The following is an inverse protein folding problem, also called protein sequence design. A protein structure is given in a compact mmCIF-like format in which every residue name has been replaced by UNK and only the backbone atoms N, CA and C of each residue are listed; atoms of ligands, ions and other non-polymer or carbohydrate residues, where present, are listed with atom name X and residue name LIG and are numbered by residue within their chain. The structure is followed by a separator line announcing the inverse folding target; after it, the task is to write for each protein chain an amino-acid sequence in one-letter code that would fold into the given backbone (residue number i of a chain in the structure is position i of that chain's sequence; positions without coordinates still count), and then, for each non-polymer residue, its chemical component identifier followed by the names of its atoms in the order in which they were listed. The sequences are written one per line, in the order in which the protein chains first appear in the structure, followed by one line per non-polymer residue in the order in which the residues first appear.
data_IF_543829001519
#
_entry.id   IF_543829001519
#
_cell.length_a   1.000
_cell.length_b   1.000
_cell.length_c   1.000
_cell.angle_alpha   90.00
_cell.angle_beta   90.00
_cell.angle_gamma   90.00
#
_symmetry.space_group_name_H-M   'P 1'
#
loop_
_entity.id
_entity.type
_entity.pdbx_description
1 polymer ?
#
# COMPACT_ATOMS: atom_id res chain seq x y z
N UNK A 1 12.80 24.74 8.53
CA UNK A 1 12.84 23.77 7.09
C UNK A 1 13.33 22.82 8.02
N UNK A 2 12.61 21.70 8.26
CA UNK A 2 13.27 20.48 8.48
C UNK A 2 13.58 19.91 7.36
N UNK A 3 15.27 18.97 8.03
CA UNK A 3 15.64 18.64 6.75
C UNK A 3 14.86 17.23 5.97
N UNK A 4 14.92 17.07 4.96
CA UNK A 4 15.17 15.61 4.03
C UNK A 4 15.35 14.88 4.41
N UNK A 5 15.33 14.18 5.75
CA UNK A 5 16.10 13.23 6.78
C UNK A 5 15.44 12.19 6.87
N UNK A 6 14.02 12.08 7.25
CA UNK A 6 12.68 11.34 8.30
C UNK A 6 12.58 9.95 7.48
N UNK A 7 12.30 9.57 5.92
CA UNK A 7 12.04 8.74 5.33
C UNK A 7 13.43 7.89 4.84
N UNK A 8 14.70 8.51 4.80
CA UNK A 8 15.53 7.58 5.08
C UNK A 8 15.77 6.67 5.92
N UNK A 9 15.43 6.34 6.92
CA UNK A 9 15.13 5.61 8.28
C UNK A 9 13.65 4.39 7.74
N UNK A 10 12.93 4.23 6.81
CA UNK A 10 12.52 3.22 6.43
C UNK A 10 13.08 1.87 6.56
N UNK A 11 12.51 1.10 7.27
CA UNK A 11 13.07 -0.27 7.28
C UNK A 11 12.04 -1.74 6.77
N UNK A 12 12.26 -2.13 5.66
CA UNK A 12 11.14 -3.13 4.91
C UNK A 12 12.21 -4.09 5.00
N UNK A 13 11.29 -5.43 5.40
CA UNK A 13 12.01 -7.04 5.47
C UNK A 13 11.83 -7.94 4.16
N UNK A 14 12.22 -8.41 3.85
CA UNK A 14 11.95 -9.43 2.88
C UNK A 14 11.06 -10.36 3.18
N UNK A 15 9.72 -10.44 2.28
CA UNK A 15 7.99 -11.11 2.78
C UNK A 15 8.99 -12.66 2.24
N UNK A 16 8.57 -13.34 3.23
CA UNK A 16 8.61 -14.62 3.70
C UNK A 16 7.78 -15.69 2.44
N UNK A 17 7.02 -14.76 1.82
CA UNK A 17 6.24 -15.84 0.74
C UNK A 17 5.59 -15.01 -0.41
N UNK A 18 4.90 -15.25 -1.69
CA UNK A 18 4.68 -14.01 -2.69
C UNK A 18 3.13 -14.18 -2.67
N UNK A 19 2.61 -14.37 -1.63
CA UNK A 19 1.54 -13.21 -0.66
C UNK A 19 1.51 -12.74 -0.04
N UNK A 20 2.90 -12.29 0.98
CA UNK A 20 2.79 -11.47 1.83
C UNK A 20 3.39 -9.90 1.30
N UNK A 21 3.32 -9.98 0.61
CA UNK A 21 3.98 -8.48 0.01
C UNK A 21 3.48 -7.30 0.84
N UNK A 22 1.90 -7.45 0.51
CA UNK A 22 1.33 -6.41 1.34
C UNK A 22 1.41 -6.39 3.19
N UNK A 23 1.26 -7.55 4.16
CA UNK A 23 1.82 -7.27 5.22
C UNK A 23 2.78 -7.14 5.22
N UNK A 24 3.89 -7.37 4.96
CA UNK A 24 5.66 -7.39 4.59
C UNK A 24 5.76 -5.67 4.51
N UNK A 25 5.09 -4.97 3.71
CA UNK A 25 4.83 -3.46 3.03
C UNK A 25 4.11 -2.59 4.22
N UNK A 26 3.01 -2.89 5.04
CA UNK A 26 2.15 -2.62 5.83
C UNK A 26 3.00 -2.40 7.36
N UNK A 27 3.93 -3.97 7.69
CA UNK A 27 5.02 -3.71 8.54
C UNK A 27 6.08 -2.62 8.69
N UNK A 28 6.51 -2.21 7.63
CA UNK A 28 7.49 -1.65 7.42
C UNK A 28 7.05 -0.11 8.37
N UNK A 29 5.85 0.63 7.65
CA UNK A 29 4.81 1.62 7.60
C UNK A 29 4.84 1.63 9.24
N UNK A 30 4.58 0.66 10.27
CA UNK A 30 4.59 0.43 11.48
C UNK A 30 5.57 0.94 12.39
N UNK A 31 6.89 0.11 11.52
CA UNK A 31 8.34 0.37 12.24
C UNK A 31 8.78 1.34 11.94
N UNK A 32 8.21 2.50 10.70
CA UNK A 32 8.64 3.76 10.17
C UNK A 32 8.12 4.57 11.13
N UNK A 33 6.74 4.12 11.68
CA UNK A 33 5.58 5.22 13.31
C UNK A 33 6.31 4.38 14.44
N UNK A 34 7.36 3.79 14.69
CA UNK A 34 7.82 3.07 15.70
C UNK A 34 6.63 2.47 16.63
N UNK A 35 5.81 1.95 15.65
CA UNK A 35 4.78 0.79 16.06
C UNK A 35 5.30 -0.22 15.91
N UNK A 36 5.66 -1.04 17.18
CA UNK A 36 6.90 -2.18 17.10
C UNK A 36 5.88 -3.40 17.57
N UNK A 37 5.74 -4.55 16.15
CA UNK A 37 4.57 -5.90 16.11
C UNK A 37 5.26 -6.47 15.16
N UNK A 38 5.09 -7.71 15.52
CA UNK A 38 5.89 -8.85 14.54
C UNK A 38 5.60 -8.98 13.23
N UNK A 39 6.03 -9.49 12.35
CA UNK A 39 5.60 -9.04 10.83
C UNK A 39 4.90 -10.11 10.97
N UNK A 40 5.11 -11.76 11.51
CA UNK A 40 4.08 -12.62 11.75
C UNK A 40 2.95 -12.61 12.06
N UNK A 41 2.72 -11.38 13.12
CA UNK A 41 1.82 -11.20 13.93
C UNK A 41 0.53 -10.29 12.60
N UNK A 42 1.17 -9.42 11.89
CA UNK A 42 0.60 -8.50 10.75
C UNK A 42 0.22 -9.26 9.88
N UNK A 43 1.21 -10.55 9.05
CA UNK A 43 0.50 -11.80 8.46
C UNK A 43 -0.50 -12.10 8.93
N UNK A 44 -0.64 -12.62 10.43
CA UNK A 44 -1.78 -13.35 10.28
C UNK A 44 -3.55 -12.78 11.09
N UNK A 45 -3.04 -11.16 10.79
CA UNK A 45 -3.74 -10.40 11.23
C UNK A 45 -4.53 -9.74 9.83
N UNK A 46 -4.19 -9.12 9.08
CA UNK A 46 -4.38 -8.96 7.44
C UNK A 46 -5.13 -10.11 6.77
N UNK A 47 -6.36 -9.63 6.39
CA UNK A 47 -7.29 -10.83 5.65
C UNK A 47 -6.72 -10.95 4.20
N UNK A 48 -6.70 -12.03 3.53
CA UNK A 48 -6.26 -12.22 2.31
C UNK A 48 -7.17 -12.83 1.75
N UNK A 49 -7.07 -12.57 0.40
CA UNK A 49 -7.83 -13.03 -1.39
C UNK A 49 -7.57 -14.87 -0.97
N UNK A 50 -8.79 -15.55 -1.60
CA UNK A 50 -8.87 -16.93 -2.08
C UNK A 50 -8.13 -17.44 -3.03
N UNK A 51 -7.37 -16.78 -3.30
CA UNK A 51 -6.03 -16.99 -4.65
C UNK A 51 -5.10 -16.39 -4.44
N UNK A 52 -5.15 -16.08 -3.21
CA UNK A 52 -3.97 -15.19 -2.74
C UNK A 52 -3.59 -13.69 -2.55
N UNK A 53 -2.67 -13.29 -2.19
CA UNK A 53 -2.40 -11.93 -2.41
C UNK A 53 -3.36 -10.59 -1.34
N UNK A 54 -3.38 -9.78 -1.20
CA UNK A 54 -3.80 -8.54 -0.27
C UNK A 54 -3.52 -7.44 -1.16
N UNK A 55 -5.48 -7.48 -0.49
CA UNK A 55 -5.87 -5.79 -1.13
C UNK A 55 -5.45 -4.49 -0.45
N UNK A 56 -5.16 -3.11 -1.01
CA UNK A 56 -4.60 -1.96 0.01
C UNK A 56 -5.84 -1.61 0.93
N UNK A 57 -7.34 -2.26 0.81
CA UNK A 57 -8.37 -1.36 1.58
C UNK A 57 -8.17 -2.45 2.69
N UNK A 58 -7.82 -4.00 3.16
CA UNK A 58 -7.46 -4.58 3.58
C UNK A 58 -6.44 -4.07 5.13
N UNK A 59 -5.22 -4.06 4.28
CA UNK A 59 -4.30 -3.16 4.89
C UNK A 59 -4.92 -1.88 5.93
N UNK A 60 -5.56 -1.26 4.99
CA UNK A 60 -6.00 -0.29 5.89
C UNK A 60 -7.05 -0.23 6.79
N UNK A 61 -7.65 -1.48 6.54
CA UNK A 61 -8.71 -2.10 7.57
C UNK A 61 -8.12 -2.47 8.94
N UNK A 62 -6.48 -2.93 8.80
CA UNK A 62 -5.70 -3.36 9.61
C UNK A 62 -5.60 -1.94 11.05
N UNK A 63 -4.96 -1.43 9.62
CA UNK A 63 -4.31 0.10 10.24
C UNK A 63 -5.40 0.68 11.30
N UNK A 64 -6.51 1.01 10.71
CA UNK A 64 -7.92 1.60 10.72
C UNK A 64 -8.06 0.87 12.50
N UNK A 65 -8.02 -0.23 12.69
CA UNK A 65 -8.44 -1.19 13.60
C UNK A 65 -6.94 -0.63 14.65
N UNK A 66 -5.85 -0.72 14.33
CA UNK A 66 -4.69 -0.09 15.25
C UNK A 66 -4.73 1.22 15.71
N UNK A 67 -5.92 2.26 15.34
CA UNK A 67 -6.11 3.79 15.62
C UNK A 67 -4.99 4.63 14.62
N UNK A 68 -4.52 4.20 13.76
CA UNK A 68 -4.39 5.08 12.49
C UNK A 68 -5.43 5.55 11.66
N UNK A 69 -5.17 6.82 11.37
CA UNK A 69 -5.93 6.89 10.04
C UNK A 69 -5.73 6.51 8.73
N UNK A 70 -6.32 6.17 8.13
CA UNK A 70 -5.92 5.42 6.84
C UNK A 70 -7.08 6.05 5.62
N UNK A 71 -5.94 6.76 4.98
CA UNK A 71 -6.94 7.38 3.71
C UNK A 71 -6.57 6.48 1.95
N UNK A 72 -7.54 6.10 1.14
CA UNK A 72 -7.20 5.55 -0.23
C UNK A 72 -7.33 6.31 -0.98
N UNK A 73 -6.42 6.65 -2.15
CA UNK A 73 -7.02 6.92 -3.51
C UNK A 73 -7.02 6.27 -4.64
N UNK A 74 -8.14 6.15 -4.93
CA UNK A 74 -8.38 4.90 -5.81
C UNK A 74 -8.49 4.97 -7.08
N UNK A 75 -7.63 4.69 -8.16
CA UNK A 75 -7.94 4.50 -9.78
C UNK A 75 -9.07 3.43 -10.18
N UNK A 76 -9.35 2.52 -9.46
CA UNK A 76 -9.92 1.15 -9.64
C UNK A 76 -11.18 1.25 -10.42
N UNK A 77 -11.38 1.91 -11.76
CA UNK A 77 -12.85 1.28 -12.11
C UNK A 77 -13.88 0.15 -12.18
N UNK A 78 -12.82 -0.63 -11.82
CA UNK A 78 -13.48 -2.10 -11.68
C UNK A 78 -14.72 -2.26 -10.29
N UNK A 79 -14.02 -0.74 -9.14
CA UNK A 79 -15.00 -0.91 -7.85
C UNK A 79 -15.86 -0.12 -7.81
N UNK A 80 -15.04 1.08 -8.19
CA UNK A 80 -15.65 2.75 -8.08
C UNK A 80 -16.09 2.98 -9.60
N UNK A 81 -17.53 3.81 -9.73
CA UNK A 81 -17.71 4.83 -10.36
C UNK A 81 -17.20 5.86 -9.87
N UNK A 82 -16.52 7.27 -10.54
CA UNK A 82 -16.22 8.70 -10.50
C UNK A 82 -17.09 9.26 -10.02
N UNK A 83 -18.40 9.09 -10.71
CA UNK A 83 -19.33 10.12 -10.05
C UNK A 83 -19.88 9.44 -8.68
N UNK A 84 -19.58 8.62 -7.87
CA UNK A 84 -20.15 8.35 -6.57
C UNK A 84 -19.48 9.71 -5.85
N UNK A 85 -18.27 9.38 -5.92
CA UNK A 85 -17.48 11.04 -5.04
C UNK A 85 -17.68 11.92 -4.80
N UNK A 86 -19.10 12.45 -5.52
CA UNK A 86 -19.73 14.10 -5.13
C UNK A 86 -20.84 13.95 -4.25
N UNK A 87 -21.19 12.52 -3.92
CA UNK A 87 -22.46 12.06 -3.03
C UNK A 87 -22.09 12.18 -1.37
N UNK A 88 -20.90 12.06 -0.95
CA UNK A 88 -20.61 11.58 0.28
C UNK A 88 -20.38 10.08 0.66
N UNK A 89 -20.09 9.78 1.62
CA UNK A 89 -19.91 8.84 2.40
C UNK A 89 -20.70 8.11 2.33
N UNK A 90 -22.42 7.46 3.01
CA UNK A 90 -22.89 7.27 2.84
C UNK A 90 -23.66 6.77 1.75
N UNK A 91 -23.62 7.66 0.48
CA UNK A 91 -24.37 7.01 -0.79
C UNK A 91 -22.73 6.17 -1.40
N UNK A 92 -21.81 6.51 -1.11
CA UNK A 92 -20.46 5.71 -1.83
C UNK A 92 -21.17 4.16 -0.92
N UNK A 93 -21.41 4.00 -0.04
CA UNK A 93 -21.47 2.61 1.11
C UNK A 93 -22.71 1.91 0.09
N UNK A 94 -23.85 3.09 0.19
CA UNK A 94 -24.88 2.39 -0.38
C UNK A 94 -24.52 1.92 -1.76
N UNK A 95 -24.29 2.47 -2.73
CA UNK A 95 -23.58 2.17 -4.24
C UNK A 95 -22.64 0.70 -4.10
N UNK A 96 -21.48 0.78 -3.15
CA UNK A 96 -21.22 -0.38 -2.97
C UNK A 96 -22.28 -1.86 -2.66
N UNK A 97 -23.06 -1.14 -1.91
CA UNK A 97 -23.79 -2.45 -1.60
C UNK A 97 -25.21 -2.43 -2.43
N UNK A 98 -25.72 -2.18 -3.15
CA UNK A 98 -26.17 -2.13 -4.43
C UNK A 98 -25.77 -2.68 -5.59
N UNK A 99 -24.27 -2.46 -5.75
CA UNK A 99 -23.15 -2.99 -6.96
C UNK A 99 -23.15 -4.62 -6.91
N UNK A 100 -23.49 -5.28 -5.57
CA UNK A 100 -23.09 -6.36 -4.98
C UNK A 100 -24.70 -7.37 -5.60
N UNK A 101 -25.29 -6.64 -5.77
CA UNK A 101 -26.56 -7.36 -6.41
C UNK A 101 -26.40 -7.38 -7.77
N UNK A 102 -26.03 -6.86 -8.54
CA UNK A 102 -26.00 -7.03 -10.15
C UNK A 102 -24.52 -7.41 -10.76
N UNK A 103 -23.54 -7.22 -10.11
CA UNK A 103 -22.52 -7.84 -10.59
C UNK A 103 -22.00 -9.65 -9.61
N UNK A 104 -21.20 -10.42 -10.39
CA UNK A 104 -20.98 -11.97 -10.45
C UNK A 104 -19.59 -12.33 -10.13
N UNK A 105 -18.57 -11.03 -9.85
CA UNK A 105 -17.67 -11.37 -9.82
C UNK A 105 -16.98 -10.95 -8.17
N UNK A 106 -16.19 -12.54 -7.91
CA UNK A 106 -15.43 -13.12 -7.18
C UNK A 106 -14.87 -11.97 -6.10
N UNK A 107 -14.33 -11.57 -6.99
CA UNK A 107 -13.35 -10.53 -6.38
C UNK A 107 -13.59 -9.34 -6.02
N UNK A 108 -14.51 -9.05 -7.26
CA UNK A 108 -15.00 -7.25 -6.73
C UNK A 108 -16.06 -7.47 -5.26
N UNK A 109 -16.50 -8.77 -5.24
CA UNK A 109 -17.77 -9.04 -4.31
C UNK A 109 -16.51 -8.71 -2.58
N UNK A 110 -15.68 -9.34 -2.46
CA UNK A 110 -14.58 -9.45 -1.56
C UNK A 110 -14.04 -8.35 -1.71
N UNK A 111 -13.56 -7.05 -2.50
CA UNK A 111 -12.99 -6.18 -2.79
C UNK A 111 -14.28 -4.94 -1.54
N UNK A 112 -15.40 -5.66 -2.53
CA UNK A 112 -16.31 -4.26 -1.88
C UNK A 112 -17.01 -4.58 -0.29
N UNK A 113 -16.90 -5.71 0.02
CA UNK A 113 -17.08 -6.41 1.41
C UNK A 113 -15.65 -5.04 2.22
N UNK A 114 -14.44 -4.99 1.74
CA UNK A 114 -13.64 -4.88 2.53
C UNK A 114 -13.54 -3.46 2.47
N UNK A 115 -14.06 -3.12 1.39
CA UNK A 115 -14.13 -1.29 1.26
C UNK A 115 -15.38 -0.73 1.68
N UNK A 116 -16.58 -1.54 1.94
CA UNK A 116 -17.30 -0.68 3.36
C UNK A 116 -17.17 -0.93 4.52
N UNK A 117 -16.31 -2.32 4.96
CA UNK A 117 -16.07 -2.19 6.38
C UNK A 117 -15.07 -0.96 6.42
N UNK A 118 -13.90 -0.92 5.43
CA UNK A 118 -13.04 0.09 5.75
C UNK A 118 -14.06 1.78 5.92
N UNK A 119 -14.74 2.22 4.98
CA UNK A 119 -15.33 2.96 5.06
C UNK A 119 -16.11 3.33 6.82
N UNK A 120 -17.16 1.55 6.81
CA UNK A 120 -17.61 1.66 9.00
C UNK A 120 -16.31 1.87 9.54
N UNK A 121 -15.08 1.34 9.06
CA UNK A 121 -14.06 1.85 10.44
C UNK A 121 -13.44 3.27 10.33
N UNK A 122 -14.12 4.06 9.80
CA UNK A 122 -13.94 5.49 9.59
C UNK A 122 -12.63 6.02 8.28
N UNK A 123 -12.36 4.56 7.85
CA UNK A 123 -11.88 5.23 6.32
C UNK A 123 -11.97 6.00 5.29
N UNK A 124 -11.10 6.85 4.85
CA UNK A 124 -11.55 8.03 3.72
C UNK A 124 -10.93 6.66 2.85
N UNK A 125 -11.87 7.12 1.54
CA UNK A 125 -11.85 6.71 -0.03
C UNK A 125 -11.56 8.35 -0.64
N UNK A 126 -10.95 8.45 -1.77
CA UNK A 126 -10.91 9.73 -2.55
C UNK A 126 -10.28 9.29 -4.11
N UNK A 127 -11.26 10.00 -4.89
CA UNK A 127 -10.73 9.69 -6.33
C UNK A 127 -10.20 11.47 -6.59
N UNK A 128 -9.02 11.43 -7.15
CA UNK A 128 -8.06 12.54 -6.94
C UNK A 128 -7.19 12.21 -8.01
N UNK A 129 -7.15 13.20 -8.72
CA UNK A 129 -5.72 12.18 -10.09
C UNK A 129 -4.16 11.77 -9.23
N UNK A 130 -3.15 10.59 -9.83
CA UNK A 130 -1.89 10.15 -9.55
C UNK A 130 -1.33 11.91 -9.59
N UNK A 131 -0.55 13.02 -9.22
CA UNK A 131 -0.05 13.64 -9.45
C UNK A 131 1.11 13.41 -8.95
N UNK A 132 2.60 14.13 -9.03
CA UNK A 132 3.57 14.25 -8.37
C UNK A 132 3.35 15.27 -6.97
N UNK A 133 2.57 16.30 -7.40
CA UNK A 133 1.96 17.29 -6.31
C UNK A 133 1.03 16.37 -4.87
N UNK A 134 0.61 15.46 -5.62
CA UNK A 134 -0.05 14.37 -4.54
C UNK A 134 1.04 13.92 -3.37
N UNK A 135 1.97 12.63 -4.19
CA UNK A 135 3.14 12.07 -4.00
C UNK A 135 3.77 13.52 -2.83
N UNK A 136 4.16 14.89 -3.25
CA UNK A 136 4.82 15.23 -2.61
C UNK A 136 3.99 15.97 -1.34
N UNK A 137 3.02 16.26 -1.02
CA UNK A 137 1.85 16.41 -0.24
C UNK A 137 2.08 15.67 0.73
N UNK A 138 2.34 14.43 1.12
CA UNK A 138 2.79 13.38 1.69
C UNK A 138 3.94 13.10 2.52
N UNK A 139 5.01 13.00 1.20
CA UNK A 139 6.92 13.04 1.26
C UNK A 139 7.59 14.37 2.21
N UNK A 140 6.84 15.26 1.95
CA UNK A 140 6.95 16.64 2.77
C UNK A 140 6.32 16.39 4.15
N UNK A 141 5.74 15.98 4.44
CA UNK A 141 5.25 15.54 5.92
C UNK A 141 5.70 14.44 6.30
N UNK A 142 6.54 13.74 5.79
CA UNK A 142 7.31 12.38 6.13
C UNK A 142 6.37 11.24 6.52
N UNK A 143 4.95 11.29 5.81
CA UNK A 143 4.14 9.98 5.63
C UNK A 143 4.57 9.44 4.46
N UNK A 144 5.04 7.97 4.51
CA UNK A 144 5.35 7.41 3.38
C UNK A 144 3.85 6.86 3.10
N UNK A 145 4.12 6.43 1.93
CA UNK A 145 2.88 5.66 1.09
C UNK A 145 2.94 4.03 0.43
N UNK A 146 1.78 3.57 0.92
CA UNK A 146 1.27 2.09 0.39
C UNK A 146 0.90 2.14 -1.17
N UNK A 147 1.55 1.73 -1.50
CA UNK A 147 0.80 1.05 -3.38
C UNK A 147 0.59 0.05 -3.84
N UNK A 148 -0.42 -0.61 -4.54
CA UNK A 148 -0.59 -1.75 -5.44
C UNK A 148 -0.29 -1.25 -6.67
N UNK A 149 0.48 -1.49 -7.54
CA UNK A 149 0.80 -1.80 -9.10
C UNK A 149 1.41 -2.61 -9.46
N UNK A 150 1.44 -2.58 -11.15
CA UNK A 150 1.79 -3.73 -11.84
C UNK A 150 3.70 -3.88 -12.28
N UNK A 151 3.86 -4.84 -11.19
CA UNK A 151 5.24 -5.59 -11.14
C UNK A 151 5.90 -5.49 -12.66
N UNK A 152 4.70 -6.46 -13.24
CA UNK A 152 5.39 -6.21 -14.66
C UNK A 152 5.77 -5.62 -15.84
N UNK A 153 4.65 -4.45 -15.61
CA UNK A 153 5.46 -2.93 -15.69
C UNK A 153 6.71 -2.44 -15.14
N UNK A 154 6.40 -2.23 -13.99
CA UNK A 154 7.40 -1.17 -13.29
C UNK A 154 8.64 -2.24 -13.32
N UNK A 155 8.83 -2.98 -13.43
CA UNK A 155 10.31 -3.77 -13.46
C UNK A 155 10.64 -4.56 -15.14
N UNK A 156 9.50 -3.87 -15.95
CA UNK A 156 9.86 -4.46 -17.29
C UNK A 156 10.35 -5.88 -18.21
N UNK A 157 9.71 -6.73 -16.68
CA UNK A 157 9.75 -7.94 -16.88
C UNK A 157 8.72 -8.82 -17.64
N UNK A 158 8.81 -10.05 -17.93
CA UNK A 158 7.67 -11.28 -18.60
C UNK A 158 6.53 -11.15 -18.08
N UNK A 159 5.55 -11.68 -18.13
CA UNK A 159 4.70 -11.77 -17.57
C UNK A 159 5.27 -13.43 -16.76
N UNK A 160 3.98 -13.42 -15.91
CA UNK A 160 4.16 -14.47 -15.09
C UNK A 160 3.31 -16.24 -14.88
N UNK A 161 3.38 -17.09 -14.95
CA UNK A 161 2.70 -18.37 -14.10
C UNK A 161 3.03 -19.42 -13.70
N UNK A 162 1.79 -20.02 -13.00
CA UNK A 162 2.57 -21.39 -12.08
C UNK A 162 3.02 -22.42 -12.88
N UNK A 163 3.83 -23.14 -13.06
CA UNK A 163 3.60 -24.37 -13.44
C UNK A 163 3.30 -25.39 -12.86
N UNK A 164 3.71 -26.53 -13.67
CA UNK A 164 3.20 -28.10 -12.69
C UNK A 164 3.70 -28.41 -11.34
N UNK A 165 4.41 -27.62 -11.20
CA UNK A 165 5.28 -27.85 -9.88
C UNK A 165 4.88 -26.80 -8.44
N UNK A 166 3.72 -25.97 -9.50
CA UNK A 166 3.58 -24.67 -8.03
C UNK A 166 4.08 -23.61 -7.94
N UNK A 167 5.52 -23.51 -9.11
CA UNK A 167 6.48 -22.91 -9.02
C UNK A 167 5.94 -21.00 -10.01
N UNK A 168 6.46 -20.03 -9.35
CA UNK A 168 6.31 -18.85 -9.67
C UNK A 168 7.38 -18.51 -11.36
N UNK A 169 6.76 -18.96 -13.08
CA UNK A 169 8.02 -18.47 -13.84
C UNK A 169 7.19 -17.41 -14.83
N UNK A 170 8.55 -17.22 -15.29
CA UNK A 170 8.38 -15.89 -16.25
C UNK A 170 8.03 -16.35 -17.61
N UNK A 171 6.30 -16.19 -18.36
CA UNK A 171 6.55 -16.53 -19.61
C UNK A 171 5.83 -15.64 -20.44
N UNK A 172 6.47 -15.07 -21.28
CA UNK A 172 5.68 -13.31 -21.71
C UNK A 172 4.57 -13.85 -22.83
N UNK A 173 4.22 -15.11 -22.99
CA UNK A 173 3.11 -15.30 -24.08
C UNK A 173 1.94 -16.01 -23.24
N UNK A 174 2.22 -17.27 -22.62
CA UNK A 174 1.23 -17.36 -21.71
C UNK A 174 0.99 -16.80 -20.01
N UNK A 175 1.93 -16.35 -19.66
CA UNK A 175 1.73 -15.38 -18.35
C UNK A 175 0.58 -14.50 -18.29
N UNK A 176 0.54 -14.04 -17.14
CA UNK A 176 -0.77 -13.04 -16.63
C UNK A 176 0.11 -11.88 -16.40
N UNK A 177 -0.21 -10.80 -15.73
CA UNK A 177 0.17 -9.68 -15.63
C UNK A 177 0.48 -9.99 -14.14
N UNK A 178 1.43 -9.19 -13.57
CA UNK A 178 1.57 -9.31 -11.63
C UNK A 178 1.23 -8.31 -11.30
N UNK A 179 0.87 -8.13 -10.14
CA UNK A 179 0.40 -7.17 -8.96
C UNK A 179 1.67 -7.22 -8.27
N UNK A 180 1.82 -6.20 -7.40
CA UNK A 180 2.77 -5.87 -5.93
C UNK A 180 2.76 -5.10 -5.88
N UNK A 181 3.01 -5.26 -4.09
CA UNK A 181 2.52 -3.96 -2.99
C UNK A 181 3.85 -3.60 -2.47
N UNK A 182 4.00 -2.05 -2.59
CA UNK A 182 5.55 -1.63 -2.41
C UNK A 182 5.12 -0.24 -1.48
N UNK A 183 6.04 0.29 -0.67
CA UNK A 183 6.22 1.57 -0.30
C UNK A 183 7.04 2.47 -0.74
N UNK A 184 6.00 3.18 -0.97
CA UNK A 184 6.59 4.93 -1.53
C UNK A 184 7.39 5.82 -0.48
N UNK A 185 8.57 5.50 0.05
CA UNK A 185 9.31 5.97 0.87
C UNK A 185 10.10 8.06 0.47
N UNK A 186 9.12 8.52 -0.61
CA UNK A 186 9.71 9.54 -0.42
C UNK A 186 10.74 9.53 -1.73
N UNK A 187 11.18 11.22 -1.84
CA UNK A 187 12.02 11.60 -3.04
C UNK A 187 13.49 10.95 -2.86
N UNK A 188 13.72 10.88 -3.95
CA UNK A 188 15.38 10.76 -3.63
C UNK A 188 15.93 11.83 -3.58
N UNK A 189 15.85 13.00 -4.61
CA UNK A 189 16.14 14.25 -3.93
C UNK A 189 14.98 15.31 -4.22
N UNK A 190 14.70 16.03 -2.88
CA UNK A 190 13.75 16.81 -2.93
C UNK A 190 13.58 18.17 -3.40
N UNK A 191 14.66 18.54 -4.05
CA UNK A 191 14.56 19.73 -5.04
C UNK A 191 14.83 19.54 -6.26
N UNK A 192 14.34 18.35 -6.71
CA UNK A 192 14.29 17.79 -8.18
C UNK A 192 13.23 17.15 -8.50
N UNK A 193 12.85 16.57 -7.52
CA UNK A 193 11.84 15.18 -7.38
C UNK A 193 11.37 14.53 -8.47
N UNK A 194 12.57 14.12 -9.21
CA UNK A 194 12.91 12.90 -10.28
C UNK A 194 12.21 11.68 -10.37
N UNK A 195 12.88 11.19 -9.16
CA UNK A 195 12.75 9.59 -8.73
C UNK A 195 12.21 9.70 -7.46
N UNK A 196 11.61 8.62 -6.86
CA UNK A 196 10.74 8.16 -5.97
C UNK A 196 11.42 7.04 -4.98
N UNK A 197 12.03 6.70 -3.55
CA UNK A 197 12.60 5.87 -3.29
C UNK A 197 11.71 4.73 -3.28
N UNK A 198 11.37 3.61 -3.73
CA UNK A 198 10.75 2.59 -3.35
C UNK A 198 11.36 1.14 -2.21
N UNK A 199 10.70 1.41 -1.31
CA UNK A 199 10.53 0.47 -0.02
C UNK A 199 10.28 -0.81 -1.02
N UNK A 200 10.69 -2.42 -1.56
CA UNK A 200 9.95 -3.19 -1.95
C UNK A 200 10.91 -4.45 -1.10
N UNK A 201 9.64 -5.33 -0.32
CA UNK A 201 9.60 -6.45 0.21
C UNK A 201 10.25 -7.62 -0.65
N UNK A 202 9.95 -7.14 -1.67
CA UNK A 202 10.68 -8.50 -3.24
C UNK A 202 12.28 -8.29 -3.30
N UNK A 203 13.15 -8.92 -2.35
CA UNK A 203 14.40 -8.51 -2.61
C UNK A 203 14.70 -8.82 -3.83
N UNK A 204 14.73 -9.91 -4.57
CA UNK A 204 15.18 -10.76 -6.27
C UNK A 204 14.17 -10.28 -7.51
N UNK A 205 14.07 -9.10 -6.58
CA UNK A 205 13.59 -8.00 -7.93
C UNK A 205 14.35 -8.05 -9.04
N UNK A 206 13.88 -8.04 -10.60
CA UNK A 206 14.36 -8.28 -11.42
C UNK A 206 15.61 -7.02 -12.01
N UNK A 207 15.22 -5.87 -11.16
CA UNK A 207 15.98 -4.61 -11.62
C UNK A 207 17.06 -4.45 -10.88
N UNK A 208 17.01 -4.52 -9.18
CA UNK A 208 17.86 -4.28 -8.55
C UNK A 208 18.68 -4.86 -7.09
N UNK A 209 17.55 -6.66 -7.19
CA UNK A 209 18.75 -7.32 -6.33
C UNK A 209 18.66 -7.04 -4.77
N UNK A 210 17.62 -5.99 -4.60
CA UNK A 210 17.84 -5.24 -2.90
C UNK A 210 16.24 -4.86 -2.88
N UNK A 211 16.02 -4.34 -1.53
CA UNK A 211 14.51 -4.05 -1.30
C UNK A 211 14.75 -2.62 -1.51
N UNK A 212 15.99 -1.60 -1.88
CA UNK A 212 15.66 -0.34 -2.29
C UNK A 212 15.97 -0.05 -3.38
N UNK A 213 15.42 0.81 -4.33
CA UNK A 213 15.87 1.32 -5.22
C UNK A 213 15.00 2.78 -6.09
N UNK A 214 15.18 3.67 -7.00
CA UNK A 214 15.26 4.93 -7.10
C UNK A 214 13.70 4.49 -8.84
N UNK A 215 12.94 5.11 -8.45
CA UNK A 215 11.84 4.94 -10.15
C UNK A 215 11.74 6.48 -10.36
N UNK A 216 11.94 6.55 -11.47
CA UNK A 216 11.44 7.81 -12.30
C UNK A 216 9.68 7.89 -11.93
N UNK A 217 9.54 9.07 -11.86
CA UNK A 217 7.98 9.11 -11.44
C UNK A 217 7.38 8.94 -12.41
N UNK A 218 7.49 9.00 -13.55
CA UNK A 218 6.69 9.36 -14.84
C UNK A 218 6.69 7.19 -15.01
N UNK A 219 7.89 6.72 -15.07
CA UNK A 219 7.58 4.63 -14.53
C UNK A 219 6.57 4.75 -13.32
N UNK A 220 6.72 5.15 -11.70
CA UNK A 220 5.79 4.84 -10.95
C UNK A 220 4.36 4.85 -11.56
N UNK A 221 4.11 6.35 -11.68
CA UNK A 221 2.24 6.65 -12.18
C UNK A 221 2.33 5.91 -12.86
N UNK A 222 2.61 5.17 -14.32
CA UNK A 222 2.07 4.58 -15.16
C UNK A 222 1.31 2.93 -14.12
N UNK A 223 3.32 2.52 -13.54
CA UNK A 223 2.69 1.40 -12.96
C UNK A 223 1.93 1.33 -12.12
N UNK A 224 1.74 2.49 -11.18
CA UNK A 224 0.57 2.15 -10.23
C UNK A 224 -0.96 2.51 -10.92
N UNK A 225 -1.24 3.27 -12.28
CA UNK A 225 -2.25 3.00 -12.72
C UNK A 225 -2.55 1.69 -13.79
N UNK A 226 -1.74 1.52 -13.84
CA UNK A 226 -1.30 0.08 -14.69
C UNK A 226 -2.05 -1.14 -14.05
N UNK A 227 -1.93 -0.98 -12.23
CA UNK A 227 -1.85 -2.23 -11.38
C UNK A 227 -3.19 -1.92 -11.43
N UNK A 228 -4.42 -1.51 -12.21
CA UNK A 228 -6.02 -2.20 -12.47
C UNK A 228 -6.33 -3.34 -13.12
N UNK A 229 -5.33 -3.58 -13.81
CA UNK A 229 -5.21 -5.10 -14.33
C UNK A 229 -4.86 -6.19 -13.21
N UNK A 230 -4.55 -5.82 -12.19
CA UNK A 230 -4.49 -6.85 -11.15
C UNK A 230 -5.35 -6.69 -10.02
N UNK A 231 -6.16 -5.79 -10.02
CA UNK A 231 -7.00 -5.09 -8.71
C UNK A 231 -6.50 -4.31 -8.00
N UNK A 232 -5.95 -3.67 -8.07
CA UNK A 232 -4.74 -2.61 -7.72
C UNK A 232 -4.98 -1.30 -8.37
N UNK A 233 -4.24 -0.21 -8.40
CA UNK A 233 -4.14 1.01 -8.77
C UNK A 233 -4.87 1.85 -7.72
N UNK A 234 -4.01 1.90 -6.53
CA UNK A 234 -4.40 2.78 -5.65
C UNK A 234 -3.37 3.58 -4.85
N UNK A 235 -3.14 4.42 -4.08
CA UNK A 235 -2.36 4.87 -3.00
C UNK A 235 -3.52 4.55 -1.54
N UNK A 236 -2.28 4.18 -0.54
CA UNK A 236 -2.74 4.11 1.30
C UNK A 236 -1.59 5.33 1.62
N UNK A 237 -2.68 6.29 1.77
CA UNK A 237 -1.70 6.75 3.16
C UNK A 237 -2.32 6.44 4.37
N UNK A 238 -1.36 6.15 5.17
CA UNK A 238 -1.74 5.56 6.67
C UNK A 238 -0.83 6.98 7.38
N UNK A 239 -1.57 7.04 8.63
CA UNK A 239 -1.39 8.65 8.93
C UNK A 239 -1.41 8.14 10.32
N UNK A 240 -0.41 8.37 11.90
CA UNK A 240 -0.48 8.34 13.14
C UNK A 240 -1.89 9.59 13.65
N UNK A 241 -2.80 8.91 14.59
CA UNK A 241 -3.63 10.07 15.29
C UNK A 241 -2.89 10.71 16.45
N UNK A 242 -3.09 11.87 16.56
CA UNK A 242 -2.17 12.74 17.50
C UNK A 242 -2.47 11.98 19.00
N UNK A 243 -3.25 10.96 19.03
CA UNK A 243 -3.25 10.58 20.71
C UNK A 243 -2.28 9.33 20.87
N UNK A 244 -1.96 9.03 19.29
CA UNK A 244 -0.59 8.25 19.46
C UNK A 244 0.57 8.34 19.34
N UNK A 245 0.89 9.62 18.95
CA UNK A 245 2.42 10.49 19.29
C UNK A 245 2.32 10.44 20.53
N UNK A 246 1.46 11.16 21.64
CA UNK A 246 1.65 11.50 23.13
C UNK A 246 1.58 9.79 23.44
N UNK A 247 1.46 9.00 23.57
CA UNK A 247 1.90 7.43 23.93
C UNK A 247 2.86 6.99 23.58
N UNK A 248 3.42 7.45 22.33
CA UNK A 248 4.77 7.12 21.83
C UNK A 248 5.93 8.14 22.29
N UNK A 249 5.89 9.43 22.57
CA UNK A 249 6.65 10.34 23.32
C UNK A 249 6.89 9.84 25.08
N UNK A 250 5.57 9.74 26.07
CA UNK A 250 5.76 9.67 26.74
C UNK A 250 6.32 7.97 27.74
N UNK A 251 6.31 7.03 26.50
CA UNK A 251 6.52 5.44 26.23
C UNK A 251 8.69 5.83 26.42
N UNK A 252 8.78 7.04 24.96
CA UNK A 252 10.30 7.22 25.06
C UNK A 252 10.40 7.88 26.40
N UNK A 253 10.15 8.84 27.26
CA UNK A 253 10.51 9.07 28.04
C UNK A 253 11.17 8.49 29.29
N UNK A 254 10.29 7.67 29.23
CA UNK A 254 10.39 6.50 30.62
C UNK A 254 11.16 5.74 30.11
N UNK A 255 11.43 5.06 28.99
CA UNK A 255 12.99 4.00 28.55
C UNK A 255 13.67 4.54 28.48
N UNK A 256 14.19 6.33 28.36
CA UNK A 256 15.37 6.97 28.87
C UNK A 256 15.83 7.25 30.15
N UNK A 257 14.68 7.18 31.02
CA UNK A 257 14.75 7.34 32.39
C UNK A 257 15.03 5.87 33.31
N UNK A 258 14.82 4.84 32.35
CA UNK A 258 15.26 3.48 33.14
C UNK A 258 16.38 2.88 32.30
N UNK A 259 17.14 3.65 31.86
CA UNK A 259 18.85 3.18 30.90
C UNK A 259 19.54 4.23 32.14
N UNK A 260 19.82 5.02 32.53
CA UNK A 260 20.72 5.70 33.53
C UNK A 260 20.56 5.20 35.37
N UNK A 261 20.43 4.04 35.65
CA UNK A 261 20.33 3.44 36.61
C UNK A 261 21.35 2.35 36.82
#
# INVERSE_FOLDING_TARGET
MLPVTLLNSLKILTQPDDSTCGPTSLHAVYQYFQDVVPLEQVISEVSFLEEGGTLAVMLGCHALRRGYKARIYTYNLHVFDPTWFKLGKDKLISNLREQLIYKSDAKLHVATHAYIEFLELGGEILHKDLTLSLLDHYFSRGIPLLTGLSATYLYNCARERTNERGEAIYDDVRGEALGHFVVLAGFDNEQEKEHVIVADPYQENPLFGNNYYNVPISRLINSIMLGIVTYDANLLAIEPQEKTKHIQEQTNLHAQTSSGQ
#
